data_IF_343226535583
#
_entry.id   IF_343226535583
#
_cell.length_a   1.000
_cell.length_b   1.000
_cell.length_c   1.000
_cell.angle_alpha   90.00
_cell.angle_beta   90.00
_cell.angle_gamma   90.00
#
_symmetry.space_group_name_H-M   'P 1'
#
loop_
_entity.id
_entity.type
_entity.pdbx_description
1 polymer ?
#
# COMPACT_ATOMS: atom_id res chain seq x y z
N UNK A 1 23.45 11.26 -7.58
CA UNK A 1 22.18 11.55 -6.80
C UNK A 1 21.43 10.22 -7.12
N UNK A 2 20.50 9.92 -6.00
CA UNK A 2 19.70 8.70 -5.74
C UNK A 2 19.25 8.08 -7.07
N UNK A 3 18.69 9.12 -8.11
CA UNK A 3 18.06 8.44 -9.43
C UNK A 3 19.34 7.24 -9.67
N UNK A 4 20.67 8.23 -10.16
CA UNK A 4 22.12 7.20 -10.79
C UNK A 4 22.22 6.01 -9.96
N UNK A 5 22.33 5.92 -8.39
CA UNK A 5 22.19 5.04 -7.74
C UNK A 5 21.72 4.11 -7.68
N UNK A 6 19.98 4.54 -7.92
CA UNK A 6 18.87 3.32 -8.24
C UNK A 6 19.27 2.70 -9.09
N UNK A 7 19.78 3.63 -10.44
CA UNK A 7 19.87 3.15 -11.55
C UNK A 7 20.78 1.73 -11.59
N UNK A 8 21.85 2.25 -10.88
CA UNK A 8 23.04 1.22 -10.62
C UNK A 8 22.60 -0.19 -10.05
N UNK A 9 21.94 0.03 -8.76
CA UNK A 9 21.39 -0.91 -7.88
C UNK A 9 20.36 -2.00 -8.46
N UNK A 10 19.58 -1.48 -9.58
CA UNK A 10 18.53 -2.06 -10.76
C UNK A 10 19.35 -2.75 -11.52
N UNK A 11 20.38 -2.54 -12.39
CA UNK A 11 21.22 -2.77 -13.25
C UNK A 11 21.68 -4.06 -12.51
N UNK A 12 22.18 -4.04 -11.30
CA UNK A 12 23.01 -5.40 -10.33
C UNK A 12 22.19 -6.07 -10.01
N UNK A 13 20.61 -5.81 -9.98
CA UNK A 13 20.20 -6.80 -9.62
C UNK A 13 19.72 -7.78 -10.59
N UNK A 14 19.69 -7.29 -12.10
CA UNK A 14 19.39 -7.55 -13.33
C UNK A 14 20.32 -8.63 -13.33
N UNK A 15 21.83 -8.36 -13.56
CA UNK A 15 22.86 -9.15 -13.13
C UNK A 15 23.09 -10.63 -12.48
N UNK A 16 22.37 -10.12 -11.40
CA UNK A 16 22.58 -11.00 -10.23
C UNK A 16 21.61 -12.12 -10.86
N UNK A 17 20.19 -11.72 -11.84
CA UNK A 17 19.40 -12.87 -12.26
C UNK A 17 17.94 -11.92 -12.11
N UNK A 18 17.67 -11.13 -11.51
CA UNK A 18 16.44 -10.56 -11.09
C UNK A 18 15.71 -9.97 -11.99
N UNK A 19 14.63 -9.80 -12.41
CA UNK A 19 13.86 -9.40 -13.25
C UNK A 19 13.49 -10.26 -14.59
N UNK A 20 14.78 -11.08 -14.77
CA UNK A 20 15.25 -11.72 -15.61
C UNK A 20 15.06 -13.28 -15.84
N UNK A 21 15.20 -13.85 -14.13
CA UNK A 21 14.80 -15.72 -14.16
C UNK A 21 13.89 -15.52 -13.18
N UNK A 22 12.67 -16.31 -13.84
CA UNK A 22 11.34 -16.57 -13.37
C UNK A 22 11.06 -16.92 -11.54
N UNK A 23 12.28 -16.98 -11.15
CA UNK A 23 12.04 -17.66 -9.93
C UNK A 23 12.98 -16.30 -8.99
N UNK A 24 13.10 -15.67 -9.82
CA UNK A 24 14.06 -14.23 -9.05
C UNK A 24 13.42 -12.85 -9.47
N UNK A 25 12.08 -12.79 -8.66
CA UNK A 25 11.34 -11.54 -9.08
C UNK A 25 12.19 -10.27 -8.86
N UNK A 26 11.65 -9.12 -9.31
CA UNK A 26 12.12 -7.97 -9.27
C UNK A 26 10.96 -7.00 -9.87
N UNK A 27 10.01 -6.33 -8.86
CA UNK A 27 9.41 -5.71 -8.81
C UNK A 27 9.42 -4.08 -8.32
N UNK A 28 8.97 -3.47 -8.80
CA UNK A 28 9.07 -1.73 -8.08
C UNK A 28 7.52 -1.78 -7.89
N UNK A 29 8.11 -0.03 -7.14
CA UNK A 29 6.73 0.48 -6.49
C UNK A 29 6.92 1.89 -7.10
N UNK A 30 5.55 2.50 -7.17
CA UNK A 30 5.39 4.06 -7.77
C UNK A 30 4.56 4.29 -6.64
N UNK A 31 4.85 5.77 -6.10
CA UNK A 31 3.86 6.45 -5.29
C UNK A 31 3.37 7.82 -6.02
N UNK A 32 2.58 8.47 -6.06
CA UNK A 32 2.68 9.82 -7.04
C UNK A 32 3.23 10.79 -5.90
N UNK A 33 3.81 11.76 -6.50
CA UNK A 33 3.93 13.08 -6.18
C UNK A 33 2.45 13.84 -5.47
N UNK A 34 2.97 14.35 -4.62
CA UNK A 34 1.88 15.62 -4.20
C UNK A 34 0.45 14.65 -3.52
N UNK A 35 -0.82 15.86 -4.52
CA UNK A 35 -1.73 15.32 -3.96
C UNK A 35 -2.82 14.31 -4.39
N UNK A 36 -2.05 13.85 -5.51
CA UNK A 36 -2.77 13.28 -6.87
C UNK A 36 -2.78 11.46 -6.36
N UNK A 37 -3.28 10.99 -7.03
CA UNK A 37 -3.57 9.80 -7.11
C UNK A 37 -2.93 9.15 -8.06
N UNK A 38 -2.20 7.91 -7.82
CA UNK A 38 -1.54 6.40 -9.03
C UNK A 38 -2.57 6.80 -10.19
N UNK A 39 -1.90 6.96 -11.46
CA UNK A 39 -2.19 6.74 -12.96
C UNK A 39 -2.61 5.09 -12.53
N UNK A 40 -3.37 4.95 -14.26
CA UNK A 40 -3.37 3.32 -14.13
C UNK A 40 -2.02 2.69 -14.08
N UNK A 41 -1.92 1.27 -12.97
CA UNK A 41 -0.81 0.40 -13.10
C UNK A 41 -0.58 -0.15 -13.91
N UNK A 42 -1.20 -0.46 -15.09
CA UNK A 42 -0.96 -1.29 -16.48
C UNK A 42 -0.03 -0.22 -17.20
N UNK A 43 -0.48 0.98 -17.31
CA UNK A 43 -0.68 2.06 -18.67
C UNK A 43 1.30 2.19 -18.40
N UNK A 44 1.33 2.88 -16.44
CA UNK A 44 2.43 3.16 -16.01
C UNK A 44 3.50 2.20 -15.88
N UNK A 45 3.42 0.87 -16.05
CA UNK A 45 3.80 -0.24 -15.75
C UNK A 45 4.79 -0.21 -17.27
N UNK A 46 3.61 -0.08 -18.39
CA UNK A 46 4.09 -0.12 -19.94
C UNK A 46 5.32 0.62 -19.87
N UNK A 47 5.07 1.89 -19.75
CA UNK A 47 6.03 3.17 -20.03
C UNK A 47 7.45 2.94 -18.98
N UNK A 48 7.20 2.55 -17.77
CA UNK A 48 8.07 2.12 -16.69
C UNK A 48 8.96 0.69 -17.43
N UNK A 49 8.34 -0.13 -18.22
CA UNK A 49 9.43 -1.50 -19.35
C UNK A 49 9.79 -0.36 -20.16
N UNK A 50 9.24 -0.18 -21.05
CA UNK A 50 9.89 0.51 -22.32
C UNK A 50 10.75 1.73 -21.98
N UNK A 51 11.06 2.61 -20.95
CA UNK A 51 11.83 3.37 -21.12
C UNK A 51 12.97 2.97 -20.13
N UNK A 52 12.70 1.95 -19.01
CA UNK A 52 13.54 1.67 -18.22
C UNK A 52 14.81 0.61 -19.13
N UNK A 53 14.38 -0.01 -20.38
CA UNK A 53 14.89 -0.88 -20.84
C UNK A 53 15.75 0.33 -22.11
N UNK A 54 14.95 0.55 -22.83
CA UNK A 54 15.34 1.67 -23.42
C UNK A 54 17.06 2.47 -23.46
N UNK A 55 16.62 3.00 -22.07
CA UNK A 55 17.38 3.79 -21.66
C UNK A 55 18.61 3.30 -20.39
N UNK A 56 18.65 2.44 -19.92
CA UNK A 56 19.28 1.88 -18.89
C UNK A 56 19.54 0.07 -19.41
N UNK A 57 19.12 -0.67 -19.97
CA UNK A 57 18.88 -1.98 -19.86
C UNK A 57 18.20 -2.88 -18.97
N UNK A 58 16.92 -1.64 -17.76
CA UNK A 58 16.55 -2.43 -17.18
C UNK A 58 15.80 -3.46 -17.81
N UNK A 59 15.42 -4.75 -17.09
CA UNK A 59 14.18 -5.00 -16.57
C UNK A 59 13.65 -5.32 -15.39
N UNK A 60 12.36 -5.68 -15.44
CA UNK A 60 11.85 -5.94 -14.22
C UNK A 60 10.17 -6.68 -14.24
N UNK A 61 9.62 -7.29 -13.25
CA UNK A 61 8.38 -8.16 -13.35
C UNK A 61 7.37 -6.80 -13.47
N UNK A 62 6.97 -6.68 -12.80
CA UNK A 62 5.47 -5.52 -11.89
C UNK A 62 5.88 -4.56 -11.32
N UNK A 63 5.38 -3.35 -11.89
CA UNK A 63 5.18 -2.29 -11.38
C UNK A 63 3.88 -2.34 -10.43
N UNK A 64 3.89 -1.89 -9.04
CA UNK A 64 2.81 -1.72 -7.98
C UNK A 64 2.94 0.11 -7.96
N UNK A 65 1.26 0.23 -8.40
CA UNK A 65 1.30 2.01 -7.60
C UNK A 65 0.51 1.46 -6.42
N UNK A 66 1.23 2.68 -5.40
CA UNK A 66 0.00 2.99 -4.44
C UNK A 66 0.19 4.15 -4.02
N UNK A 67 -1.41 4.17 -3.66
CA UNK A 67 -1.70 5.50 -3.04
C UNK A 67 -0.60 6.21 -1.64
N UNK A 68 -0.91 7.07 -1.40
CA UNK A 68 0.27 7.51 -0.06
C UNK A 68 -0.95 8.04 0.59
N UNK A 69 -1.04 7.45 2.14
CA UNK A 69 -1.45 7.42 2.97
C UNK A 69 -1.78 8.92 3.72
N UNK A 70 -2.36 9.04 4.43
CA UNK A 70 -2.56 10.74 4.81
C UNK A 70 -2.19 10.32 6.53
N UNK A 71 -1.35 9.48 6.58
CA UNK A 71 -0.97 9.27 7.77
C UNK A 71 0.60 9.73 8.28
N UNK A 72 1.13 9.66 9.35
CA UNK A 72 2.70 9.46 9.84
C UNK A 72 3.50 10.83 9.01
N UNK A 73 4.17 10.32 8.31
CA UNK A 73 5.54 11.11 7.28
C UNK A 73 4.18 12.28 6.86
N UNK A 74 3.94 11.57 5.79
CA UNK A 74 3.03 12.01 4.55
C UNK A 74 1.68 13.17 5.04
N UNK A 75 1.04 12.23 6.29
CA UNK A 75 0.04 13.06 7.25
C UNK A 75 0.61 14.37 7.64
N UNK A 76 1.83 14.72 8.15
CA UNK A 76 2.82 15.64 9.34
C UNK A 76 3.01 16.13 7.84
N UNK A 77 3.09 16.26 6.87
CA UNK A 77 3.67 17.53 5.63
C UNK A 77 2.32 17.56 5.24
N UNK A 78 1.05 16.75 4.88
CA UNK A 78 0.03 17.69 4.94
C UNK A 78 -0.45 18.71 5.59
N UNK A 79 -0.42 18.20 7.00
CA UNK A 79 -1.05 19.37 8.15
C UNK A 79 0.27 20.76 7.73
N UNK A 80 0.88 20.51 7.83
CA UNK A 80 2.18 21.61 8.38
C UNK A 80 1.86 22.47 7.02
N UNK A 81 1.53 22.61 5.67
CA UNK A 81 1.35 22.43 4.43
C UNK A 81 -0.52 23.34 4.57
N UNK A 82 -1.24 22.66 5.10
CA UNK A 82 -2.48 22.85 5.54
C UNK A 82 -3.21 22.32 3.94
N UNK A 83 -2.54 20.92 3.96
CA UNK A 83 -3.14 20.57 2.75
C UNK A 83 -4.12 19.35 2.71
N UNK A 84 -4.16 18.68 4.02
CA UNK A 84 -4.60 17.81 4.94
C UNK A 84 -6.45 17.53 4.24
N UNK A 85 -6.82 18.60 4.33
CA UNK A 85 -8.55 18.50 4.17
C UNK A 85 -8.49 18.38 2.49
N UNK A 86 -7.56 19.02 1.72
CA UNK A 86 -7.57 19.07 0.64
C UNK A 86 -7.40 17.73 -0.14
N UNK A 87 -6.46 16.48 0.37
CA UNK A 87 -5.50 15.72 0.20
C UNK A 87 -7.42 14.54 0.60
N UNK A 88 -7.52 14.79 1.53
CA UNK A 88 -9.04 13.72 2.29
C UNK A 88 -9.94 14.08 0.93
N UNK A 89 -10.36 15.32 0.61
CA UNK A 89 -11.51 15.34 0.20
C UNK A 89 -11.25 14.46 -1.61
N UNK A 90 -9.68 14.54 -2.08
CA UNK A 90 -9.25 13.89 -3.12
C UNK A 90 -9.60 12.27 -2.77
N UNK A 91 -9.55 11.33 -1.75
CA UNK A 91 -9.61 10.43 -1.61
C UNK A 91 -11.15 10.22 -1.59
N UNK A 92 -11.42 11.12 -1.13
CA UNK A 92 -13.10 10.56 -0.61
C UNK A 92 -14.05 10.76 -2.01
N UNK A 93 -13.91 11.50 -2.62
CA UNK A 93 -14.25 12.31 -4.06
C UNK A 93 -14.28 10.92 -5.01
N UNK A 94 -12.78 10.45 -4.91
CA UNK A 94 -12.39 8.79 -5.55
C UNK A 94 -12.74 8.15 -5.00
N UNK A 95 -13.17 8.07 -4.12
CA UNK A 95 -13.69 5.97 -3.63
C UNK A 95 -14.55 5.41 -4.55
N UNK A 96 -14.34 4.25 -4.41
CA UNK A 96 -14.95 3.13 -5.06
C UNK A 96 -15.39 1.62 -3.94
N UNK A 97 -16.97 1.90 -4.31
CA UNK A 97 -16.88 0.44 -3.09
C UNK A 97 -16.57 -0.79 -3.92
N UNK A 98 -16.25 -1.10 -4.97
CA UNK A 98 -15.86 -1.83 -5.76
C UNK A 98 -14.45 -2.36 -4.93
N UNK A 99 -13.70 -1.98 -4.92
CA UNK A 99 -13.02 -1.95 -3.77
C UNK A 99 -12.59 -2.69 -2.37
N UNK A 100 -13.84 -2.63 -2.39
CA UNK A 100 -14.12 -2.71 -0.63
C UNK A 100 -13.96 -4.34 -0.81
N UNK A 101 -13.70 -5.29 -1.83
CA UNK A 101 -14.11 -6.46 -1.88
C UNK A 101 -12.53 -7.18 -2.02
N UNK A 102 -11.69 -6.29 -2.22
CA UNK A 102 -10.34 -6.66 -2.41
C UNK A 102 -9.57 -5.71 -1.65
N UNK A 103 -10.04 -5.21 -0.59
CA UNK A 103 -8.65 -4.73 0.87
C UNK A 103 -8.18 -5.30 1.46
N UNK A 104 -6.75 -5.24 1.73
CA UNK A 104 -6.38 -6.19 2.76
C UNK A 104 -6.88 -6.39 3.96
N UNK A 105 -7.27 -5.87 4.55
CA UNK A 105 -7.62 -5.74 5.47
C UNK A 105 -9.11 -7.23 6.06
N UNK A 106 -9.72 -7.31 4.79
CA UNK A 106 -10.70 -8.67 4.98
C UNK A 106 -9.59 -9.95 4.92
N UNK A 107 -8.43 -9.73 4.99
CA UNK A 107 -7.59 -11.37 4.85
C UNK A 107 -6.19 -11.17 5.36
N UNK A 108 -5.73 -10.02 6.23
CA UNK A 108 -4.71 -9.84 6.76
C UNK A 108 -4.70 -9.69 8.27
N UNK A 109 -4.17 -10.27 9.25
CA UNK A 109 -3.80 -9.28 10.48
C UNK A 109 -2.83 -8.80 10.42
N UNK A 110 -2.40 -7.20 11.41
CA UNK A 110 -0.91 -7.11 11.51
C UNK A 110 -0.95 -7.15 13.11
N UNK A 111 0.27 -7.39 13.78
CA UNK A 111 0.75 -8.29 14.70
C UNK A 111 1.72 -6.59 15.75
N UNK A 112 1.49 -6.68 16.57
CA UNK A 112 2.46 -5.66 17.36
C UNK A 112 3.43 -6.48 18.16
N UNK A 113 4.99 -6.08 18.18
CA UNK A 113 5.48 -6.53 19.60
C UNK A 113 5.58 -7.02 21.04
N UNK A 114 4.29 -6.62 20.89
CA UNK A 114 3.52 -6.75 22.29
C UNK A 114 2.50 -8.35 21.94
N UNK A 115 2.34 -8.63 20.74
CA UNK A 115 1.53 -8.99 20.65
C UNK A 115 -0.51 -8.68 20.26
N UNK A 116 -0.76 -7.63 20.08
CA UNK A 116 -1.89 -6.81 19.97
C UNK A 116 -2.11 -7.09 18.32
N UNK A 117 -3.08 -7.93 18.36
CA UNK A 117 -3.70 -7.52 16.60
C UNK A 117 -4.68 -6.34 16.29
N UNK A 118 -4.23 -5.91 15.02
CA UNK A 118 -5.05 -4.95 14.19
C UNK A 118 -5.24 -5.54 12.87
N UNK A 119 -6.25 -5.27 12.32
CA UNK A 119 -6.74 -5.36 11.36
C UNK A 119 -6.01 -4.77 9.64
N UNK A 120 -4.95 -4.32 10.00
CA UNK A 120 -4.08 -3.72 8.93
C UNK A 120 -2.51 -2.92 9.57
N UNK A 121 -1.24 -2.91 9.02
CA UNK A 121 -0.78 -2.00 9.36
C UNK A 121 -0.83 -0.88 9.66
N UNK A 122 -1.37 -0.27 8.69
CA UNK A 122 -2.17 0.67 9.15
C UNK A 122 -2.47 1.71 10.36
N UNK A 123 -3.87 0.95 10.63
CA UNK A 123 -3.86 0.29 11.91
C UNK A 123 -3.39 0.44 12.91
N UNK A 124 -2.49 -0.44 13.08
CA UNK A 124 -1.11 -0.36 14.02
C UNK A 124 -0.70 0.79 13.68
N UNK A 125 -0.35 1.67 12.88
CA UNK A 125 0.33 2.79 12.57
C UNK A 125 -0.10 3.98 13.82
N UNK A 126 -1.81 3.25 13.91
CA UNK A 126 -2.74 5.06 14.38
C UNK A 126 -2.98 4.07 15.87
N UNK A 127 -2.57 3.20 16.01
CA UNK A 127 -2.77 2.57 17.26
C UNK A 127 -4.30 2.42 17.60
N UNK A 128 -5.04 1.54 16.38
CA UNK A 128 -6.73 1.69 16.28
C UNK A 128 -6.41 -0.18 16.39
N UNK A 129 -6.27 -0.86 17.46
CA UNK A 129 -5.69 -2.41 17.51
C UNK A 129 -7.69 -2.81 17.39
N UNK A 130 -7.64 -4.34 16.86
CA UNK A 130 -8.51 -5.35 16.50
C UNK A 130 -9.55 -5.30 17.80
N UNK A 131 -10.98 -5.00 17.95
CA UNK A 131 -12.08 -5.14 19.10
C UNK A 131 -12.25 -6.74 18.75
N UNK A 132 -12.55 -7.42 19.65
CA UNK A 132 -13.66 -8.86 19.43
C UNK A 132 -14.25 -9.34 20.72
N UNK A 133 -15.37 -9.41 20.66
CA UNK A 133 -15.72 -10.28 21.99
C UNK A 133 -15.73 -9.36 22.99
N UNK A 134 -16.69 -7.96 22.77
CA UNK A 134 -16.12 -6.88 23.82
C UNK A 134 -15.41 -6.96 24.85
N UNK A 135 -14.31 -6.62 24.09
CA UNK A 135 -12.99 -6.39 24.83
C UNK A 135 -12.11 -5.52 23.02
N UNK A 136 -11.79 -4.32 23.99
CA UNK A 136 -11.44 -3.15 23.06
C UNK A 136 -10.43 -3.48 22.37
N UNK A 137 -9.30 -4.27 22.80
CA UNK A 137 -8.14 -4.94 22.20
C UNK A 137 -8.04 -6.17 22.28
N UNK A 138 -7.87 -6.78 21.32
CA UNK A 138 -7.31 -8.39 21.12
C UNK A 138 -5.76 -8.84 20.91
N UNK A 139 -5.60 -9.90 21.58
CA UNK A 139 -4.28 -10.23 21.75
C UNK A 139 -4.03 -11.49 21.00
N UNK A 140 -2.85 -11.77 20.48
CA UNK A 140 -2.86 -13.16 19.47
C UNK A 140 -3.04 -14.07 20.54
N UNK A 141 -2.92 -14.45 21.78
CA UNK A 141 -3.40 -15.50 22.41
C UNK A 141 -5.11 -15.73 22.39
N UNK A 142 -6.13 -14.30 22.13
CA UNK A 142 -7.14 -14.91 22.47
C UNK A 142 -7.73 -15.22 20.86
N UNK A 143 -7.10 -14.99 19.78
CA UNK A 143 -7.40 -16.08 18.97
C UNK A 143 -7.19 -17.70 18.61
N UNK A 144 -6.59 -18.36 19.44
CA UNK A 144 -6.11 -20.12 19.70
C UNK A 144 -7.83 -19.97 20.51
N UNK A 145 -8.82 -19.31 20.65
CA UNK A 145 -9.86 -20.04 21.17
C UNK A 145 -11.02 -19.17 20.47
N UNK A 146 -10.64 -18.25 19.62
CA UNK A 146 -12.31 -17.17 18.74
C UNK A 146 -11.71 -17.04 17.44
N UNK A 147 -12.70 -16.99 16.53
CA UNK A 147 -12.81 -16.92 15.22
C UNK A 147 -13.32 -15.24 15.12
N UNK A 148 -12.64 -14.98 14.07
CA UNK A 148 -12.67 -13.58 13.29
C UNK A 148 -13.88 -13.57 12.33
N UNK A 149 -14.05 -14.25 11.90
CA UNK A 149 -15.66 -14.69 11.02
C UNK A 149 -16.38 -13.27 11.29
N UNK A 150 -16.48 -12.79 10.18
CA UNK A 150 -17.64 -11.35 10.10
C UNK A 150 -17.23 -10.17 11.55
N UNK A 151 -16.50 -10.19 12.52
CA UNK A 151 -15.78 -9.17 13.06
C UNK A 151 -15.66 -8.27 12.42
N UNK A 152 -16.37 -7.26 12.87
CA UNK A 152 -16.08 -5.71 12.16
C UNK A 152 -14.50 -5.20 12.05
N UNK A 153 -14.31 -4.75 10.85
CA UNK A 153 -12.71 -3.84 10.78
C UNK A 153 -12.92 -2.40 11.64
N UNK A 154 -12.09 -2.27 12.30
CA UNK A 154 -12.07 -1.13 12.35
C UNK A 154 -11.69 -0.05 11.42
N UNK A 155 -12.54 0.92 11.33
CA UNK A 155 -12.01 2.14 9.93
C UNK A 155 -12.10 3.37 10.47
N UNK A 156 -11.53 4.19 9.35
CA UNK A 156 -10.71 5.49 9.84
C UNK A 156 -10.79 6.61 8.32
N UNK A 157 -10.54 7.75 8.60
CA UNK A 157 -10.40 8.28 7.28
C UNK A 157 -9.19 7.53 6.57
N UNK A 158 -8.37 7.29 6.97
CA UNK A 158 -7.34 6.82 6.17
C UNK A 158 -7.41 5.57 4.75
N UNK A 159 -8.72 5.07 5.23
CA UNK A 159 -9.22 3.55 4.71
C UNK A 159 -9.33 4.49 3.04
N UNK A 160 -10.17 5.28 3.24
CA UNK A 160 -10.10 6.26 1.98
C UNK A 160 -8.67 6.02 0.86
N UNK A 161 -7.48 5.81 1.37
CA UNK A 161 -6.37 5.33 0.92
C UNK A 161 -6.30 4.52 0.07
N UNK A 162 -7.16 3.24 0.81
CA UNK A 162 -7.33 2.08 0.37
C UNK A 162 -8.04 2.30 -0.94
N UNK A 163 -9.43 2.83 -0.92
CA UNK A 163 -10.27 2.30 -1.80
C UNK A 163 -10.85 3.56 -2.89
N UNK A 164 -9.60 4.49 -2.83
CA UNK A 164 -9.49 5.13 -3.65
C UNK A 164 -9.10 4.93 -5.31
N UNK A 165 -10.07 5.85 -6.49
CA UNK A 165 -9.31 5.00 -7.50
C UNK A 165 -9.87 3.73 -7.84
N UNK A 166 -8.05 3.59 -8.54
CA UNK A 166 -7.93 1.91 -8.53
C UNK A 166 -7.84 1.03 -7.94
N UNK A 167 -7.95 1.94 -6.46
CA UNK A 167 -7.57 1.18 -5.23
C UNK A 167 -6.32 1.20 -4.20
N UNK A 168 -5.69 0.48 -3.60
CA UNK A 168 -4.43 0.42 -3.55
C UNK A 168 -4.21 -0.40 -2.19
N UNK A 169 -2.82 -1.68 -2.33
CA UNK A 169 -2.85 -2.40 -1.54
C UNK A 169 -0.72 -2.57 -1.35
N UNK A 170 -0.26 -3.55 -0.65
CA UNK A 170 1.08 -3.49 -0.50
C UNK A 170 1.25 -4.66 -2.07
N UNK A 171 0.42 -5.09 -2.63
CA UNK A 171 0.57 -5.54 -3.81
C UNK A 171 0.36 -4.61 -5.35
N UNK A 172 0.03 -3.07 -4.97
CA UNK A 172 -0.31 -2.38 -6.04
C UNK A 172 -2.07 -2.17 -5.87
N UNK A 173 -2.38 -1.27 -7.13
CA UNK A 173 -3.88 -1.59 -7.65
C UNK A 173 -4.99 -2.83 -6.98
N UNK A 174 -6.07 -2.66 -6.88
CA UNK A 174 -6.98 -3.39 -6.54
C UNK A 174 -7.66 -3.70 -7.68
N UNK A 175 -7.95 -2.92 -8.50
CA UNK A 175 -8.59 -3.24 -9.95
C UNK A 175 -7.52 -3.99 -10.89
N UNK A 176 -7.47 -5.23 -11.33
CA UNK A 176 -6.46 -5.75 -12.74
C UNK A 176 -7.42 -5.23 -14.07
#
# INVERSE_FOLDING_TARGET
GVYWESIAALQKFNQLGYGRDKNKQLNLVFNPDGLNLPPSQLELEQDYKQELQARHGIVFNQLFTITNMPISRFGSMLLAKGLYKQYMATLRDSYRAENLDTVMCRNLLSIDYQGYVYDCDFNQMLKLPLASNGKPKTHLTDLLSQDLLDNPIITGEHCFGCTAGQGSSCGGALEN
#
